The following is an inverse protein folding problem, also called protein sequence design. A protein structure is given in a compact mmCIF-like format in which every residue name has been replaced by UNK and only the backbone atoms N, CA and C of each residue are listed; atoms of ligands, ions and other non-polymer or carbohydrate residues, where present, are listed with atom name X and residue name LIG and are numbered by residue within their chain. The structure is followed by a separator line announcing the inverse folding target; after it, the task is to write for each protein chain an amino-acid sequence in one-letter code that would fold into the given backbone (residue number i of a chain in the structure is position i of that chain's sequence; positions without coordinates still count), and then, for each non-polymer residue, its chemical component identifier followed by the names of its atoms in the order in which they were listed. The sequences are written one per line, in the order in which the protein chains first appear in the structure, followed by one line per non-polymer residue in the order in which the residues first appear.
data_IF_282617267275
#
_entry.id   IF_282617267275
#
_cell.length_a   1.000
_cell.length_b   1.000
_cell.length_c   1.000
_cell.angle_alpha   90.00
_cell.angle_beta   90.00
_cell.angle_gamma   90.00
#
_symmetry.space_group_name_H-M   'P 1'
#
loop_
_entity.id
_entity.type
_entity.pdbx_description
1 polymer ?
#
# COMPACT_ATOMS: atom_id res chain seq x y z
N UNK A 1 -6.45 -12.99 8.36
CA UNK A 1 -6.53 -12.26 7.59
C UNK A 1 -7.19 -11.98 5.37
N UNK A 2 -7.55 -12.72 5.67
CA UNK A 2 -7.66 -13.16 3.80
C UNK A 2 -8.72 -12.49 3.23
N UNK A 3 -8.79 -11.16 3.14
CA UNK A 3 -9.57 -10.49 2.41
C UNK A 3 -9.09 -10.43 0.95
N UNK A 4 -9.94 -10.17 0.25
CA UNK A 4 -9.41 -9.12 -1.33
C UNK A 4 -9.09 -7.89 -1.47
N UNK A 5 -9.44 -7.31 -0.32
CA UNK A 5 -8.87 -5.62 0.29
C UNK A 5 -7.57 -5.79 0.40
N UNK A 6 -7.46 -6.75 1.05
CA UNK A 6 -6.01 -6.60 1.52
C UNK A 6 -5.36 -7.82 1.66
N UNK A 7 -3.76 -7.05 0.83
CA UNK A 7 -2.42 -7.55 0.27
C UNK A 7 -1.17 -7.22 1.09
N UNK A 8 -0.65 -8.11 1.55
CA UNK A 8 0.78 -7.80 2.20
C UNK A 8 1.85 -7.46 0.97
N UNK A 9 2.72 -6.76 1.28
CA UNK A 9 3.70 -6.38 0.11
C UNK A 9 4.64 -7.04 -0.01
N UNK A 10 4.54 -8.43 0.57
CA UNK A 10 5.57 -9.51 0.47
C UNK A 10 4.95 -10.02 -0.91
N UNK A 11 3.32 -10.18 -0.76
CA UNK A 11 2.42 -10.78 -1.35
C UNK A 11 1.94 -9.79 -3.09
N UNK A 12 2.57 -8.71 -2.99
CA UNK A 12 2.51 -7.58 -4.24
C UNK A 12 3.52 -7.98 -5.09
N UNK A 13 4.56 -7.81 -4.29
CA UNK A 13 5.97 -8.11 -4.47
C UNK A 13 6.02 -9.66 -5.24
N UNK A 14 5.35 -10.64 -4.91
CA UNK A 14 5.29 -12.24 -5.68
C UNK A 14 4.68 -12.06 -6.65
N UNK A 15 3.47 -11.31 -7.23
CA UNK A 15 2.81 -11.07 -8.34
C UNK A 15 3.75 -9.93 -9.51
N UNK A 16 4.05 -9.01 -8.71
CA UNK A 16 4.70 -8.33 -9.71
C UNK A 16 6.55 -8.18 -9.26
N UNK A 17 7.21 -9.54 -10.15
CA UNK A 17 8.54 -9.74 -10.89
C UNK A 17 9.33 -8.66 -11.13
N UNK A 18 8.87 -7.93 -11.96
CA UNK A 18 9.05 -6.07 -12.50
C UNK A 18 9.42 -5.02 -11.97
N UNK A 19 9.48 -5.02 -10.58
CA UNK A 19 9.51 -3.52 -9.81
C UNK A 19 10.76 -4.45 -9.38
N UNK A 20 11.45 -3.02 -9.47
CA UNK A 20 13.06 -3.49 -9.33
C UNK A 20 13.41 -3.36 -7.63
N UNK A 21 14.31 -4.32 -7.42
CA UNK A 21 14.74 -4.38 -5.98
C UNK A 21 14.82 -3.10 -4.82
N UNK A 22 15.57 -2.23 -5.82
CA UNK A 22 15.73 -0.41 -5.18
C UNK A 22 14.75 -0.14 -5.21
N UNK A 23 13.63 0.16 -5.73
CA UNK A 23 12.50 0.93 -5.78
C UNK A 23 11.76 0.34 -4.26
N UNK A 24 11.90 -1.09 -4.22
CA UNK A 24 11.05 -1.69 -2.52
C UNK A 24 10.82 -0.75 -1.92
N UNK A 25 12.14 -0.32 -1.01
CA UNK A 25 12.34 0.52 -0.08
C UNK A 25 12.41 2.24 0.08
N UNK A 26 11.48 2.45 -1.34
CA UNK A 26 11.26 3.87 -1.54
C UNK A 26 9.50 3.58 -1.83
N UNK A 27 9.02 2.73 -2.74
CA UNK A 27 7.56 2.25 -2.69
C UNK A 27 6.80 2.01 -1.27
N UNK A 28 7.63 1.10 -0.56
CA UNK A 28 6.63 0.98 0.64
C UNK A 28 6.39 1.98 1.88
N UNK A 29 6.96 2.93 1.81
CA UNK A 29 6.88 4.57 2.69
C UNK A 29 5.60 5.45 1.96
N UNK A 30 5.83 5.09 0.56
CA UNK A 30 4.99 6.17 -0.09
C UNK A 30 3.56 5.38 -0.38
N UNK A 31 3.34 4.15 -0.27
CA UNK A 31 2.36 3.19 -0.54
C UNK A 31 1.40 3.38 1.12
N UNK A 32 2.44 3.53 2.05
CA UNK A 32 1.99 3.38 3.41
C UNK A 32 1.55 4.97 3.78
N UNK A 33 2.20 5.83 3.12
CA UNK A 33 1.76 7.20 3.20
C UNK A 33 -0.12 7.91 2.50
N UNK A 34 -0.18 7.10 1.05
CA UNK A 34 -0.93 7.11 0.65
C UNK A 34 -2.29 6.84 1.23
N UNK A 35 -1.74 5.59 2.07
CA UNK A 35 -3.40 4.99 2.84
C UNK A 35 -3.61 5.53 3.85
N UNK A 36 -2.69 6.30 4.67
CA UNK A 36 -2.97 7.43 5.73
C UNK A 36 -3.81 8.45 5.14
N UNK A 37 -3.29 9.07 3.71
CA UNK A 37 -3.84 10.12 3.42
C UNK A 37 -5.50 9.88 3.03
N UNK A 38 -5.62 8.68 2.65
CA UNK A 38 -7.16 8.26 2.04
C UNK A 38 -7.83 8.16 3.41
N UNK A 39 -7.20 7.18 4.33
CA UNK A 39 -7.69 7.24 5.32
C UNK A 39 -8.01 8.79 6.10
N UNK A 40 -7.77 9.75 6.13
CA UNK A 40 -7.63 11.40 6.78
C UNK A 40 -8.37 11.70 5.47
N UNK A 41 -9.20 11.85 4.35
CA UNK A 41 -9.28 11.88 3.60
C UNK A 41 -11.30 11.38 3.87
N UNK A 42 -11.30 9.70 4.32
CA UNK A 42 -12.54 9.19 4.84
C UNK A 42 -12.96 9.99 5.94
N UNK A 43 -12.10 10.06 6.87
CA UNK A 43 -12.21 10.42 8.38
C UNK A 43 -12.99 12.20 8.43
N UNK A 44 -12.62 12.94 6.96
CA UNK A 44 -12.60 14.50 6.90
C UNK A 44 -14.17 14.50 6.18
N UNK A 45 -14.51 13.48 4.90
CA UNK A 45 -15.88 13.82 5.22
C UNK A 45 -17.10 12.97 5.77
N UNK A 46 -16.84 12.21 6.92
CA UNK A 46 -17.57 11.92 7.98
C UNK A 46 -17.76 13.22 8.95
N UNK A 47 -17.14 13.84 9.21
CA UNK A 47 -17.31 15.38 10.10
C UNK A 47 -17.60 16.34 9.61
#
# INVERSE_FOLDING_TARGET
MDTKYYKTWEEYLAEHPEIDKRLVGVMAPKIQGYEEMMFGFVMMLLM
#
